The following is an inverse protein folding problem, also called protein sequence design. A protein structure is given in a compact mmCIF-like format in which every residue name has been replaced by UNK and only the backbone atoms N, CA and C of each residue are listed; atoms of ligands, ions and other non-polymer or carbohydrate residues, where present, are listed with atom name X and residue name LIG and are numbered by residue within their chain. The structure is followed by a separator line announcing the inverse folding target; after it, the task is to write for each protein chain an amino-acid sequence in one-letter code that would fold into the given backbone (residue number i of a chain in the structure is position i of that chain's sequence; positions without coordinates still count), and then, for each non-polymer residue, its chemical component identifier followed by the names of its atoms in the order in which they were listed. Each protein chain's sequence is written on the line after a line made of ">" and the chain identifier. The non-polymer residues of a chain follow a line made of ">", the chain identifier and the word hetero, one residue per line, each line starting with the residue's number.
data_IF_224498947452
#
_entry.id   IF_224498947452
#
_cell.length_a   1.000
_cell.length_b   1.000
_cell.length_c   1.000
_cell.angle_alpha   90.00
_cell.angle_beta   90.00
_cell.angle_gamma   90.00
#
_symmetry.space_group_name_H-M   'P 1'
#
loop_
_entity.id
_entity.type
_entity.pdbx_description
1 polymer ?
#
# COMPACT_ATOMS: atom_id res chain seq x y z
N UNK A 1 -5.70 -4.29 -21.69
CA UNK A 1 -6.09 -3.54 -21.17
C UNK A 1 -5.13 -3.11 -19.81
N UNK A 2 -4.41 -2.11 -19.91
CA UNK A 2 -4.03 -1.51 -18.64
C UNK A 2 -4.70 -0.45 -17.89
N UNK A 3 -4.72 -1.86 -16.96
CA UNK A 3 -5.42 -1.36 -15.66
C UNK A 3 -4.67 -0.37 -14.85
N UNK A 4 -3.90 0.46 -14.98
CA UNK A 4 -3.40 1.10 -13.78
C UNK A 4 -3.93 0.86 -12.39
N UNK A 5 -3.58 -0.02 -11.86
CA UNK A 5 -4.19 -0.62 -10.70
C UNK A 5 -4.16 0.41 -9.39
N UNK A 6 -4.58 1.04 -8.85
CA UNK A 6 -4.89 2.08 -8.10
C UNK A 6 -4.48 1.03 -6.31
N UNK A 7 -3.25 1.86 -6.09
CA UNK A 7 -3.12 1.31 -4.81
C UNK A 7 -3.10 2.14 -3.76
N UNK A 8 -2.85 1.74 -2.93
CA UNK A 8 -3.36 2.47 -1.72
C UNK A 8 -2.24 1.51 -0.27
N UNK A 9 -1.68 2.63 -0.12
CA UNK A 9 -1.06 2.25 1.79
C UNK A 9 -1.86 2.44 2.49
N UNK A 10 -2.61 1.34 3.64
CA UNK A 10 -3.23 1.02 4.75
C UNK A 10 -2.44 0.56 6.35
N UNK A 11 -3.03 1.62 7.14
CA UNK A 11 -2.71 1.26 8.24
C UNK A 11 -3.55 1.08 9.37
N UNK A 12 -4.17 0.67 9.98
CA UNK A 12 -4.72 -0.04 10.38
C UNK A 12 -3.95 -0.47 12.08
N UNK A 13 -5.03 0.44 12.93
CA UNK A 13 -4.59 0.20 14.54
C UNK A 13 -5.55 -0.69 15.35
N UNK A 14 -5.05 -1.67 15.53
CA UNK A 14 -6.24 -2.46 16.12
C UNK A 14 -5.88 -2.60 17.98
N UNK A 15 -6.79 -2.95 18.63
CA UNK A 15 -6.59 -2.97 20.30
C UNK A 15 -5.95 -4.02 20.40
N UNK A 16 -5.62 -5.07 19.83
CA UNK A 16 -4.58 -6.13 20.07
C UNK A 16 -3.74 -6.56 18.79
N UNK A 17 -3.17 -7.78 19.37
CA UNK A 17 -1.94 -8.11 17.93
C UNK A 17 -2.56 -8.32 16.55
N UNK A 18 -2.26 -7.68 15.48
CA UNK A 18 -2.63 -8.23 14.16
C UNK A 18 -2.61 -9.54 13.46
N UNK A 19 -3.79 -9.76 13.06
CA UNK A 19 -4.12 -11.15 12.09
C UNK A 19 -3.28 -11.23 10.87
N UNK A 20 -1.48 -10.94 11.21
CA UNK A 20 -1.20 -10.48 9.67
C UNK A 20 -1.11 -11.62 8.78
N UNK A 21 -0.86 -13.23 9.33
CA UNK A 21 -1.69 -14.06 8.40
C UNK A 21 -2.49 -14.18 7.37
N UNK A 22 -3.41 -13.58 8.31
CA UNK A 22 -4.96 -13.52 7.48
C UNK A 22 -5.29 -12.45 6.67
N UNK A 23 -4.31 -11.28 6.93
CA UNK A 23 -4.38 -10.26 6.30
C UNK A 23 -3.29 -10.32 4.86
N UNK A 24 -2.48 -11.02 5.29
CA UNK A 24 -1.55 -11.39 3.91
C UNK A 24 -1.92 -12.35 2.81
N UNK A 25 -3.35 -12.94 3.21
CA UNK A 25 -3.84 -13.75 2.29
C UNK A 25 -5.05 -13.60 1.27
N UNK A 26 -5.17 -11.93 2.19
CA UNK A 26 -6.42 -11.54 1.46
C UNK A 26 -6.22 -11.00 -0.30
N UNK A 27 -7.42 -10.68 -1.44
CA UNK A 27 -7.12 -10.74 -2.54
C UNK A 27 -6.90 -9.38 -2.19
N UNK A 28 -5.74 -9.10 -3.07
CA UNK A 28 -4.73 -7.51 -3.72
C UNK A 28 -4.35 -6.99 -2.66
N UNK A 29 -4.06 -7.43 -1.44
CA UNK A 29 -2.91 -7.12 -0.17
C UNK A 29 -1.58 -7.85 -0.54
N UNK A 30 -0.56 -6.96 -0.19
CA UNK A 30 0.79 -7.14 0.01
C UNK A 30 1.48 -6.14 1.09
N UNK A 31 2.61 -6.18 0.75
CA UNK A 31 3.50 -5.13 1.99
C UNK A 31 2.62 -5.54 3.35
N UNK A 32 2.26 -6.36 3.56
CA UNK A 32 2.09 -6.74 5.31
C UNK A 32 3.06 -6.60 6.12
N UNK A 33 3.54 -5.59 7.10
CA UNK A 33 4.07 -5.29 8.16
C UNK A 33 3.59 -5.25 9.70
N UNK A 34 4.08 -5.73 10.76
CA UNK A 34 3.36 -5.37 11.99
C UNK A 34 4.28 -5.30 12.66
N UNK A 35 4.08 -3.54 13.57
CA UNK A 35 4.57 -3.21 14.44
C UNK A 35 3.67 -3.55 15.87
N UNK A 36 3.96 -4.18 17.30
CA UNK A 36 2.83 -3.97 18.12
C UNK A 36 1.28 -4.35 17.58
N UNK A 37 0.59 -3.71 17.62
CA UNK A 37 -0.97 -3.57 17.24
C UNK A 37 -1.03 -2.94 16.10
N UNK A 38 -0.04 -2.04 15.44
CA UNK A 38 -0.23 -1.22 14.22
C UNK A 38 -0.15 -2.37 13.11
N UNK A 39 -1.01 -2.12 12.43
CA UNK A 39 -0.17 -2.96 10.63
C UNK A 39 -0.47 -2.32 10.15
N UNK A 40 0.51 -2.47 8.95
CA UNK A 40 0.63 -1.20 7.72
C UNK A 40 0.59 -2.52 6.29
N UNK A 41 -0.06 -2.22 5.20
CA UNK A 41 0.04 -2.96 4.01
C UNK A 41 -0.61 -2.21 2.30
N UNK A 42 -0.40 -2.55 2.05
CA UNK A 42 -0.23 -2.24 0.47
C UNK A 42 -2.04 -2.64 -0.07
N UNK A 43 -2.67 -2.21 -0.08
CA UNK A 43 -4.16 -2.58 -1.19
C UNK A 43 -3.87 -2.36 -2.67
N UNK A 44 -4.16 -3.06 -3.20
CA UNK A 44 -4.38 -3.13 -4.95
C UNK A 44 -6.24 -3.39 -5.25
N UNK A 45 -6.42 -2.66 -5.73
CA UNK A 45 -7.58 -2.71 -6.10
C UNK A 45 -8.82 -2.08 -5.01
N UNK A 46 -10.04 -3.02 -4.61
CA UNK A 46 -11.09 -2.47 -3.66
C UNK A 46 -10.49 -3.23 -1.84
N UNK A 47 -10.94 -2.64 -1.20
CA UNK A 47 -10.79 -2.89 -0.06
C UNK A 47 -11.74 -3.89 0.50
N UNK A 48 -12.63 -4.50 0.18
CA UNK A 48 -13.34 -5.47 0.64
C UNK A 48 -12.11 -6.77 1.16
N UNK A 49 -11.50 -7.22 0.44
CA UNK A 49 -10.82 -8.68 1.29
C UNK A 49 -10.10 -8.23 2.18
N UNK A 50 -9.67 -7.18 2.47
CA UNK A 50 -8.86 -6.57 3.40
C UNK A 50 -9.82 -6.87 4.54
N UNK A 51 -11.42 -5.96 4.21
CA UNK A 51 -11.77 -5.82 5.89
C UNK A 51 -12.58 -7.12 6.49
N UNK A 52 -12.92 -8.30 5.17
CA UNK A 52 -13.23 -9.42 5.35
C UNK A 52 -11.62 -10.36 6.43
N UNK A 53 -10.68 -10.01 5.96
CA UNK A 53 -9.42 -10.41 7.10
C UNK A 53 -9.22 -10.13 8.28
N UNK A 54 -10.16 -8.97 8.81
CA UNK A 54 -10.04 -8.49 10.14
C UNK A 54 -11.52 -8.60 10.62
N UNK A 55 -12.32 -9.70 10.07
CA UNK A 55 -13.23 -9.77 10.73
C UNK A 55 -13.36 -10.68 12.05
N UNK A 56 -13.86 -10.17 13.51
CA UNK A 56 -13.62 -10.67 14.36
C UNK A 56 -12.12 -9.75 15.50
N UNK A 57 -11.59 -9.06 14.69
CA UNK A 57 -10.63 -8.15 15.46
C UNK A 57 -11.32 -6.62 15.18
N UNK A 58 -10.93 -6.17 16.69
CA UNK A 58 -11.27 -4.92 17.09
C UNK A 58 -10.36 -3.65 16.57
N UNK A 59 -11.00 -2.99 15.50
CA UNK A 59 -10.10 -2.04 15.06
C UNK A 59 -10.30 -0.71 15.35
N UNK A 60 -9.15 0.06 15.89
CA UNK A 60 -9.76 1.47 16.82
C UNK A 60 -9.92 2.75 15.66
N UNK A 61 -8.48 2.44 14.52
CA UNK A 61 -8.78 3.37 13.59
C UNK A 61 -8.05 2.66 12.52
N UNK A 62 -8.78 2.96 11.10
CA UNK A 62 -7.76 2.82 10.09
C UNK A 62 -7.88 4.19 8.81
N UNK A 63 -6.40 4.14 8.43
CA UNK A 63 -6.43 5.24 7.24
C UNK A 63 -5.33 4.80 6.03
N UNK A 64 -6.27 5.50 5.05
CA UNK A 64 -5.67 4.79 3.93
C UNK A 64 -4.95 6.82 3.07
N UNK A 65 -3.64 6.04 2.40
CA UNK A 65 -3.24 7.25 1.40
C UNK A 65 -2.54 6.84 -0.12
N UNK A 66 -3.29 7.56 -0.71
CA UNK A 66 -2.74 7.02 -1.94
C UNK A 66 -1.25 5.93 -1.88
N UNK A 67 -0.81 4.78 -2.52
CA UNK A 67 0.32 4.60 -2.44
C UNK A 67 0.81 5.33 -3.85
N UNK A 68 1.68 6.51 -3.88
CA UNK A 68 2.03 7.12 -4.98
C UNK A 68 2.42 6.67 -6.06
N UNK A 69 1.81 6.43 -7.29
CA UNK A 69 2.68 5.92 -8.35
C UNK A 69 3.81 6.12 -8.57
N UNK A 70 4.73 4.73 -8.52
CA UNK A 70 6.23 5.12 -8.51
C UNK A 70 5.70 5.18 -10.30
N UNK A 71 5.55 6.43 -10.92
CA UNK A 71 6.45 7.03 -12.25
C UNK A 71 7.64 7.13 -11.62
N UNK A 72 8.40 6.00 -12.00
CA UNK A 72 9.88 6.31 -12.17
C UNK A 72 9.99 7.83 -12.46
N UNK A 73 10.80 8.52 -11.84
CA UNK A 73 11.08 9.62 -12.10
C UNK A 73 12.10 9.66 -13.14
N UNK A 74 11.56 10.11 -14.74
CA UNK A 74 12.40 9.93 -15.97
C UNK A 74 13.67 11.18 -15.10
N UNK A 75 14.60 10.27 -15.30
CA UNK A 75 16.05 11.15 -15.11
C UNK A 75 15.80 11.41 -16.78
N UNK A 76 15.56 13.03 -16.63
CA UNK A 76 15.59 13.37 -18.06
C UNK A 76 17.12 14.71 -17.73
N UNK A 77 18.24 13.28 -18.67
CA UNK A 77 19.51 13.30 -18.66
C UNK A 77 19.31 14.72 -19.63
N UNK A 78 19.56 15.98 -19.52
CA UNK A 78 19.35 16.92 -20.86
C UNK A 78 20.89 17.06 -20.68
N UNK A 79 21.31 16.54 -22.04
CA UNK A 79 22.74 16.41 -22.38
C UNK A 79 22.37 17.67 -23.37
N UNK A 80 22.63 18.68 -22.91
CA UNK A 80 22.66 19.98 -23.70
C UNK A 80 24.75 20.10 -23.87
N UNK A 81 25.16 19.26 -25.06
CA UNK A 81 26.17 20.47 -25.64
C UNK A 81 26.39 21.72 -25.72
N UNK A 82 27.81 22.00 -25.20
CA UNK A 82 27.53 23.42 -25.64
C UNK A 82 28.60 23.09 -27.28
N UNK A 83 27.85 24.57 -27.72
CA UNK A 83 28.60 24.47 -28.65
C UNK A 83 29.96 25.36 -28.67
N UNK A 84 31.27 24.89 -28.95
CA UNK A 84 32.42 25.34 -29.76
C UNK A 84 31.90 26.39 -30.92
N UNK A 85 32.13 27.45 -30.72
CA UNK A 85 32.65 28.85 -31.27
C UNK A 85 33.05 29.84 -30.70
#
# INVERSE_FOLDING_TARGET
>A
MNDEVISSRVEIHLARKPPAARVARAAGVSEVKVSGTVLTCLVCGIFQPLLESLQGYEVVCLWSSPAGSSRSLGMGEDRSPAPLE
#
